data_IF_148005784621
#
_entry.id   IF_148005784621
#
_cell.length_a   1.000
_cell.length_b   1.000
_cell.length_c   1.000
_cell.angle_alpha   90.00
_cell.angle_beta   90.00
_cell.angle_gamma   90.00
#
_symmetry.space_group_name_H-M   'P 1'
#
loop_
_entity.id
_entity.type
_entity.pdbx_description
1 polymer ?
#
# COMPACT_ATOMS: atom_id res chain seq x y z
N UNK A 1 6.90 15.78 0.00
CA UNK A 1 7.05 14.36 0.24
C UNK A 1 6.44 14.59 1.83
N UNK A 2 7.31 15.31 2.46
CA UNK A 2 6.79 15.79 3.93
C UNK A 2 5.49 15.91 3.75
N UNK A 3 4.64 16.83 3.36
CA UNK A 3 3.51 17.18 3.40
C UNK A 3 2.51 16.26 3.55
N UNK A 4 2.43 15.05 2.78
CA UNK A 4 1.62 14.06 2.83
C UNK A 4 1.67 13.22 4.59
N UNK A 5 3.13 12.73 4.42
CA UNK A 5 3.40 12.29 6.17
C UNK A 5 2.77 13.15 6.95
N UNK A 6 2.98 14.44 7.16
CA UNK A 6 2.70 15.19 8.65
C UNK A 6 0.54 14.84 8.02
N UNK A 7 0.08 14.88 6.91
CA UNK A 7 -1.39 15.06 6.92
C UNK A 7 -1.84 13.53 7.46
N UNK A 8 -1.07 12.62 7.32
CA UNK A 8 -0.89 11.31 7.98
C UNK A 8 -1.17 11.54 9.65
N UNK A 9 0.47 11.83 10.22
CA UNK A 9 1.04 11.95 11.63
C UNK A 9 0.42 12.75 12.44
N UNK A 10 -0.30 13.93 11.67
CA UNK A 10 -1.10 15.21 12.68
C UNK A 10 -2.61 14.77 12.98
N UNK A 11 -3.58 14.49 12.49
CA UNK A 11 -4.55 14.22 12.92
C UNK A 11 -4.47 12.30 13.67
N UNK A 12 -3.44 11.63 13.60
CA UNK A 12 -3.44 11.03 14.49
C UNK A 12 -3.30 11.49 15.95
N UNK A 13 -1.95 12.33 15.91
CA UNK A 13 -1.29 12.56 17.43
C UNK A 13 -2.55 13.50 17.98
N UNK A 14 -3.28 14.08 16.98
CA UNK A 14 -4.13 15.19 17.71
C UNK A 14 -5.44 13.94 18.42
N UNK A 15 -5.83 13.26 17.35
CA UNK A 15 -6.80 12.28 18.17
C UNK A 15 -6.17 11.34 19.36
N UNK A 16 -4.80 11.21 19.65
CA UNK A 16 -4.46 10.09 20.59
C UNK A 16 -4.05 11.20 21.81
N UNK A 17 -4.07 12.57 21.69
CA UNK A 17 -4.35 13.74 22.76
C UNK A 17 -5.59 13.75 22.96
N UNK A 18 -7.10 13.37 23.01
CA UNK A 18 -8.32 13.26 23.32
C UNK A 18 -8.49 12.31 23.88
N UNK A 19 -8.51 11.99 25.22
CA UNK A 19 -9.25 10.92 25.71
C UNK A 19 -10.32 10.93 26.02
N UNK A 20 -11.58 9.86 25.38
CA UNK A 20 -12.66 9.61 25.58
C UNK A 20 -12.64 8.47 26.70
N UNK A 21 -13.35 8.50 27.58
CA UNK A 21 -14.00 7.65 29.07
C UNK A 21 -15.23 6.83 29.07
N UNK A 22 -15.83 7.34 27.59
CA UNK A 22 -17.72 6.72 27.07
C UNK A 22 -17.04 5.90 26.47
N UNK A 23 -17.46 3.93 26.67
CA UNK A 23 -17.50 3.26 26.23
C UNK A 23 -18.75 3.02 25.00
N UNK A 24 -20.05 3.48 24.90
CA UNK A 24 -20.66 4.06 23.84
C UNK A 24 -20.02 4.97 22.98
N UNK A 25 -18.95 5.65 22.89
CA UNK A 25 -18.19 6.43 22.03
C UNK A 25 -17.46 6.02 21.29
N UNK A 26 -16.68 4.73 22.09
CA UNK A 26 -15.59 3.81 21.30
C UNK A 26 -16.56 2.75 20.35
N UNK A 27 -17.66 2.60 20.89
CA UNK A 27 -18.55 1.80 19.88
C UNK A 27 -18.62 2.38 19.15
N UNK A 28 -19.22 3.50 19.16
CA UNK A 28 -19.46 4.41 17.61
C UNK A 28 -18.13 4.70 16.88
N UNK A 29 -17.25 4.97 17.67
CA UNK A 29 -16.27 4.58 16.30
C UNK A 29 -15.83 3.62 15.61
N UNK A 30 -16.04 2.73 16.63
CA UNK A 30 -15.44 1.35 15.96
C UNK A 30 -16.59 0.83 14.48
N UNK A 31 -17.55 1.35 14.78
CA UNK A 31 -18.77 1.28 13.96
C UNK A 31 -18.39 2.40 12.24
N UNK A 32 -17.97 3.33 13.21
CA UNK A 32 -17.73 4.63 12.20
C UNK A 32 -16.33 3.92 11.35
N UNK A 33 -15.32 3.40 11.84
CA UNK A 33 -14.10 3.39 11.07
C UNK A 33 -14.37 2.28 10.36
N UNK A 34 -15.11 1.29 10.19
CA UNK A 34 -15.38 -0.18 9.52
C UNK A 34 -16.50 0.46 8.36
N UNK A 35 -17.17 1.93 8.42
CA UNK A 35 -18.28 2.26 7.38
C UNK A 35 -16.84 2.84 6.26
N UNK A 36 -16.14 4.46 7.16
CA UNK A 36 -15.23 4.88 6.27
C UNK A 36 -13.91 4.02 5.56
N UNK A 37 -14.24 2.44 6.22
CA UNK A 37 -13.37 1.50 5.12
C UNK A 37 -14.11 1.43 3.57
N UNK A 38 -15.20 1.44 3.90
CA UNK A 38 -16.34 1.05 2.16
C UNK A 38 -16.11 2.44 1.23
N UNK A 39 -16.07 3.73 2.40
CA UNK A 39 -16.03 5.27 1.67
C UNK A 39 -14.48 4.96 0.72
N UNK A 40 -13.74 4.94 1.63
CA UNK A 40 -12.12 5.05 1.09
C UNK A 40 -11.81 3.88 -0.14
N UNK A 41 -12.95 3.02 -0.32
CA UNK A 41 -12.25 1.51 -0.90
C UNK A 41 -13.28 1.66 -2.66
N UNK A 42 -14.12 3.15 -2.29
CA UNK A 42 -15.24 3.35 -3.60
C UNK A 42 -14.44 4.49 -3.72
N UNK A 43 -13.55 5.50 -3.37
CA UNK A 43 -13.04 6.20 -3.84
C UNK A 43 -11.66 5.84 -4.67
N UNK A 44 -11.26 4.90 -4.13
CA UNK A 44 -10.21 3.90 -4.29
C UNK A 44 -10.38 3.53 -5.52
N UNK A 45 -11.96 3.01 -5.80
CA UNK A 45 -12.54 2.34 -7.29
C UNK A 45 -12.13 3.50 -8.59
N UNK A 46 -12.47 4.73 -7.91
CA UNK A 46 -12.45 5.51 -9.12
C UNK A 46 -11.12 5.88 -9.79
N UNK A 47 -10.30 5.96 -8.73
CA UNK A 47 -8.89 6.47 -9.58
C UNK A 47 -8.54 5.38 -11.16
N UNK A 48 -9.03 4.56 -11.35
CA UNK A 48 -8.62 4.06 -12.40
C UNK A 48 -8.92 4.53 -13.88
N UNK A 49 -10.38 5.39 -13.43
CA UNK A 49 -10.76 5.75 -14.72
C UNK A 49 -10.90 7.25 -15.20
N UNK A 50 -9.72 7.60 -14.83
CA UNK A 50 -8.82 8.79 -15.01
C UNK A 50 -7.93 8.55 -15.65
N UNK A 51 -7.27 7.43 -15.82
CA UNK A 51 -5.91 7.39 -16.75
C UNK A 51 -6.17 7.75 -17.92
N UNK A 52 -5.15 9.03 -18.39
CA UNK A 52 -5.12 8.97 -19.98
C UNK A 52 -4.14 8.45 -20.71
N UNK A 53 -4.41 8.00 -21.61
CA UNK A 53 -3.94 7.08 -22.65
C UNK A 53 -3.50 5.74 -22.20
N UNK A 54 -4.91 5.54 -21.37
CA UNK A 54 -5.04 3.65 -21.18
C UNK A 54 -5.52 3.02 -22.81
N UNK A 55 -6.32 3.27 -23.50
CA UNK A 55 -6.29 2.45 -24.73
C UNK A 55 -6.16 2.29 -25.81
N UNK A 56 -4.51 2.89 -25.89
CA UNK A 56 -3.55 2.86 -26.79
C UNK A 56 -2.81 1.65 -26.60
N UNK A 57 -2.39 1.60 -25.31
CA UNK A 57 -1.60 0.70 -24.99
C UNK A 57 -1.90 -0.40 -24.04
N UNK A 58 -2.94 -0.49 -23.97
CA UNK A 58 -3.64 -1.39 -22.54
C UNK A 58 -2.99 -2.86 -22.35
N UNK A 59 -3.18 -3.84 -23.62
CA UNK A 59 -2.55 -5.08 -23.15
C UNK A 59 -1.16 -4.90 -22.39
N UNK A 60 -0.51 -4.14 -23.31
CA UNK A 60 0.88 -4.46 -22.59
C UNK A 60 0.93 -3.74 -21.42
N UNK A 61 0.35 -2.65 -20.46
CA UNK A 61 0.18 -2.06 -19.14
C UNK A 61 0.17 -3.43 -18.16
N UNK A 62 -1.27 -3.87 -18.89
CA UNK A 62 -2.27 -5.13 -17.92
C UNK A 62 -1.22 -5.77 -18.01
N UNK A 63 -0.31 -6.28 -18.80
CA UNK A 63 0.55 -7.54 -18.71
C UNK A 63 1.59 -7.60 -18.00
N UNK A 64 2.12 -6.20 -18.07
CA UNK A 64 3.24 -5.97 -17.28
C UNK A 64 2.70 -5.80 -15.65
N UNK A 65 1.63 -4.90 -15.47
CA UNK A 65 0.98 -5.01 -14.04
C UNK A 65 0.85 -6.68 -13.62
N UNK A 66 0.10 -7.13 -14.82
CA UNK A 66 -0.14 -8.46 -13.56
C UNK A 66 0.81 -9.53 -13.40
N UNK A 67 1.91 -9.31 -14.53
CA UNK A 67 3.25 -10.42 -13.83
C UNK A 67 4.06 -9.85 -12.82
N UNK A 68 4.10 -8.47 -12.61
CA UNK A 68 4.66 -7.74 -11.52
C UNK A 68 3.71 -7.89 -10.37
N UNK A 69 2.59 -8.24 -10.08
CA UNK A 69 1.58 -8.37 -8.92
C UNK A 69 1.95 -9.77 -8.51
N UNK A 70 1.99 -10.73 -9.57
CA UNK A 70 1.40 -11.98 -9.01
C UNK A 70 3.53 -12.16 -8.76
N UNK A 71 4.32 -11.97 -9.51
CA UNK A 71 5.90 -12.20 -8.79
C UNK A 71 6.06 -11.19 -7.42
N UNK A 72 5.70 -9.93 -6.92
CA UNK A 72 6.22 -9.21 -5.99
C UNK A 72 5.20 -10.00 -4.71
N UNK A 73 4.18 -10.45 -5.12
CA UNK A 73 3.21 -10.71 -4.03
C UNK A 73 3.85 -12.59 -3.65
N UNK A 74 3.78 -13.08 -4.39
CA UNK A 74 4.58 -14.40 -4.11
C UNK A 74 5.68 -14.62 -3.69
N UNK A 75 6.84 -13.62 -3.97
CA UNK A 75 8.24 -13.29 -3.00
C UNK A 75 7.96 -12.65 -1.89
N UNK A 76 7.09 -11.48 -1.31
CA UNK A 76 6.48 -11.33 -0.69
C UNK A 76 5.72 -12.12 0.67
N UNK A 77 5.28 -13.33 0.08
CA UNK A 77 3.97 -13.87 0.71
C UNK A 77 5.16 -15.04 1.30
N UNK A 78 6.00 -15.72 0.57
CA UNK A 78 7.08 -16.85 0.81
C UNK A 78 7.97 -16.29 2.15
N UNK A 79 8.44 -15.11 1.42
CA UNK A 79 9.45 -14.35 2.84
C UNK A 79 8.58 -13.93 4.23
N UNK A 80 7.43 -13.64 4.13
CA UNK A 80 6.83 -13.13 5.13
C UNK A 80 5.81 -14.39 6.21
N UNK A 81 5.91 -15.58 5.58
CA UNK A 81 5.68 -16.76 5.85
C UNK A 81 6.77 -17.84 6.25
N UNK A 82 7.76 -17.16 5.77
CA UNK A 82 9.77 -17.45 6.38
C UNK A 82 9.17 -16.97 7.83
N UNK A 83 9.25 -15.71 7.70
CA UNK A 83 9.75 -15.26 8.88
C UNK A 83 9.11 -15.51 9.93
N UNK A 84 7.33 -15.76 9.76
CA UNK A 84 6.64 -16.10 10.86
C UNK A 84 7.46 -18.00 11.54
N UNK A 85 7.83 -18.29 10.62
CA UNK A 85 7.88 -19.41 10.99
C UNK A 85 8.98 -20.04 11.78
N UNK A 86 10.15 -18.69 11.27
CA UNK A 86 11.44 -18.19 12.34
C UNK A 86 10.78 -17.75 13.35
N UNK A 87 9.97 -16.44 13.85
CA UNK A 87 9.90 -15.43 14.89
C UNK A 87 8.73 -15.30 14.94
N UNK A 88 7.69 -16.49 15.08
CA UNK A 88 6.01 -16.36 15.44
C UNK A 88 6.07 -15.13 16.20
N UNK A 89 4.76 -14.39 15.59
CA UNK A 89 4.13 -13.11 16.54
C UNK A 89 2.67 -13.94 17.24
N UNK A 90 3.44 -14.10 18.31
CA UNK A 90 2.78 -14.84 19.38
C UNK A 90 2.17 -13.03 19.91
N UNK A 91 0.70 -13.46 20.41
CA UNK A 91 -0.08 -12.72 20.61
C UNK A 91 -0.65 -13.29 22.17
N UNK A 92 -0.87 -12.45 22.80
CA UNK A 92 -1.29 -13.06 24.14
C UNK A 92 -3.05 -12.89 24.71
N UNK A 93 -3.24 -12.44 23.55
CA UNK A 93 -5.22 -12.48 23.62
C UNK A 93 -5.33 -14.10 22.90
N UNK A 94 -5.66 -15.03 23.94
CA UNK A 94 -6.35 -16.35 23.13
C UNK A 94 -7.73 -15.48 22.76
N UNK A 95 -7.51 -15.57 21.68
CA UNK A 95 -9.21 -15.80 20.75
C UNK A 95 -9.50 -17.07 21.31
N UNK A 96 -10.94 -16.82 22.36
CA UNK A 96 -11.58 -17.84 22.82
C UNK A 96 -11.96 -18.68 21.82
N UNK A 97 -11.90 -20.01 21.94
CA UNK A 97 -12.34 -21.06 21.20
C UNK A 97 -13.33 -21.09 20.36
N UNK A 98 -12.75 -20.54 19.35
CA UNK A 98 -13.37 -20.36 17.82
C UNK A 98 -13.30 -21.66 17.37
N UNK A 99 -14.47 -22.39 17.55
CA UNK A 99 -14.56 -23.72 17.08
C UNK A 99 -13.97 -24.06 15.12
N UNK A 100 -13.10 -25.16 15.45
CA UNK A 100 -12.98 -25.40 13.92
C UNK A 100 -14.38 -25.45 13.34
N UNK A 101 -15.07 -24.25 12.31
CA UNK A 101 -16.05 -24.21 11.42
C UNK A 101 -15.60 -24.22 10.21
N UNK A 102 -15.55 -24.80 8.87
CA UNK A 102 -14.57 -23.90 7.52
C UNK A 102 -15.99 -23.38 7.06
N UNK A 103 -16.10 -22.36 7.75
CA UNK A 103 -17.15 -20.73 6.59
C UNK A 103 -16.64 -20.31 5.82
N UNK A 104 -17.29 -20.62 4.56
CA UNK A 104 -16.96 -20.38 3.14
C UNK A 104 -16.52 -18.90 3.21
N UNK A 105 -15.88 -18.83 2.11
CA UNK A 105 -15.49 -17.29 1.89
C UNK A 105 -16.45 -16.16 2.55
N UNK A 106 -15.77 -15.49 3.31
CA UNK A 106 -15.91 -14.10 3.87
C UNK A 106 -17.00 -12.98 3.21
N UNK A 107 -17.98 -13.42 3.13
CA UNK A 107 -18.99 -12.19 2.59
C UNK A 107 -18.23 -10.31 2.49
N UNK A 108 -17.66 -10.51 3.84
CA UNK A 108 -17.07 -8.89 3.78
C UNK A 108 -15.93 -8.84 2.21
N UNK A 109 -15.41 -9.69 2.49
CA UNK A 109 -13.78 -9.76 0.91
C UNK A 109 -14.65 -9.49 -0.05
N UNK A 110 -15.75 -10.30 -0.72
CA UNK A 110 -16.82 -9.99 -1.33
C UNK A 110 -17.36 -8.68 -1.72
N UNK A 111 -17.82 -8.06 -0.59
CA UNK A 111 -18.33 -6.81 -0.42
C UNK A 111 -17.23 -5.29 -0.61
N UNK A 112 -16.12 -6.19 -0.20
CA UNK A 112 -14.97 -4.91 -0.72
C UNK A 112 -14.76 -5.03 -1.67
N UNK A 113 -14.47 -6.14 -2.09
CA UNK A 113 -14.44 -5.95 -4.09
C UNK A 113 -15.76 -5.46 -4.60
N UNK A 114 -16.81 -5.89 -4.29
CA UNK A 114 -17.91 -5.53 -4.53
C UNK A 114 -18.21 -3.43 -5.11
N UNK A 115 -17.57 -3.23 -3.79
CA UNK A 115 -17.60 -1.70 -3.44
C UNK A 115 -16.81 -0.88 -4.30
N UNK A 116 -15.57 -1.66 -4.89
CA UNK A 116 -14.28 -0.96 -5.81
C UNK A 116 -14.54 -1.26 -7.42
N UNK A 117 -15.64 -1.91 -7.42
CA UNK A 117 -16.32 -2.86 -8.87
C UNK A 117 -16.90 -0.87 -8.95
N UNK A 118 -18.15 -1.61 -8.10
CA UNK A 118 -18.72 -0.42 -8.55
C UNK A 118 -18.33 1.25 -8.47
N UNK A 119 -17.37 1.39 -7.96
CA UNK A 119 -16.58 2.79 -7.68
C UNK A 119 -16.01 2.85 -9.01
N UNK A 120 -15.08 1.61 -9.98
CA UNK A 120 -14.56 1.82 -10.72
C UNK A 120 -16.29 2.38 -12.24
N UNK A 121 -17.16 0.81 -11.90
CA UNK A 121 -18.11 1.73 -12.93
C UNK A 121 -18.72 2.83 -12.87
N UNK A 122 -19.00 3.45 -11.43
CA UNK A 122 -19.25 4.56 -11.46
C UNK A 122 -18.15 5.62 -11.80
N UNK A 123 -16.94 5.78 -11.83
CA UNK A 123 -15.45 6.32 -12.00
C UNK A 123 -15.68 6.43 -14.09
N UNK A 124 -16.36 5.41 -14.76
CA UNK A 124 -16.57 5.30 -15.98
C UNK A 124 -17.30 6.76 -16.45
N UNK A 125 -18.15 6.54 -15.75
CA UNK A 125 -19.19 7.65 -16.44
C UNK A 125 -18.80 9.27 -16.34
N UNK A 126 -17.99 9.20 -16.02
CA UNK A 126 -17.04 10.89 -15.84
C UNK A 126 -17.52 12.10 -15.80
N UNK A 127 -18.68 12.22 -14.27
CA UNK A 127 -19.25 13.32 -14.08
C UNK A 127 -19.00 14.04 -13.20
N UNK A 128 -18.80 15.18 -13.45
CA UNK A 128 -18.04 16.10 -13.00
C UNK A 128 -18.46 16.61 -11.30
N UNK A 129 -18.94 15.87 -10.36
CA UNK A 129 -18.58 16.11 -9.31
C UNK A 129 -18.03 14.82 -8.90
N UNK A 130 -17.82 13.86 -9.39
CA UNK A 130 -16.46 12.53 -9.44
C UNK A 130 -15.05 12.84 -9.31
N UNK A 131 -14.78 14.00 -9.81
CA UNK A 131 -13.43 14.67 -10.04
C UNK A 131 -13.35 14.86 -9.18
N UNK A 132 -14.39 15.07 -7.81
CA UNK A 132 -13.96 15.46 -6.33
C UNK A 132 -13.29 14.31 -5.50
N UNK A 133 -13.68 13.00 -5.84
CA UNK A 133 -13.62 12.12 -5.27
C UNK A 133 -12.14 11.76 -4.44
N UNK A 134 -10.93 12.37 -5.36
CA UNK A 134 -9.39 12.08 -4.66
C UNK A 134 -9.44 13.38 -3.51
N UNK A 135 -10.18 14.41 -3.57
CA UNK A 135 -10.18 15.46 -2.61
C UNK A 135 -11.21 14.60 -0.92
N UNK A 136 -11.94 14.47 -1.76
CA UNK A 136 -13.14 13.09 -0.63
C UNK A 136 -12.52 12.11 0.31
N UNK A 137 -11.73 10.98 -0.85
CA UNK A 137 -10.93 10.59 -0.14
C UNK A 137 -10.04 10.76 1.18
N UNK A 138 -9.02 11.77 0.78
CA UNK A 138 -8.03 12.53 1.65
C UNK A 138 -8.61 12.88 2.89
N UNK A 139 -9.66 13.46 2.50
CA UNK A 139 -10.67 14.12 3.88
C UNK A 139 -10.98 12.73 4.81
N UNK A 140 -11.42 11.96 4.13
CA UNK A 140 -11.87 10.89 4.80
C UNK A 140 -10.77 9.95 5.59
N UNK A 141 -9.87 9.97 4.73
CA UNK A 141 -8.86 9.21 5.40
C UNK A 141 -8.03 10.17 6.80
N UNK A 142 -8.16 11.60 6.92
CA UNK A 142 -7.73 12.36 7.97
C UNK A 142 -8.82 12.37 9.17
N UNK A 143 -9.90 12.15 8.53
CA UNK A 143 -10.86 12.24 9.73
C UNK A 143 -11.21 10.24 10.20
N UNK A 144 -10.50 9.49 9.35
CA UNK A 144 -10.20 8.05 10.01
C UNK A 144 -8.90 8.04 10.67
N UNK A 145 -7.76 8.62 10.63
CA UNK A 145 -6.58 8.90 11.24
C UNK A 145 -6.73 9.71 12.79
N UNK A 146 -7.66 10.52 13.14
CA UNK A 146 -8.27 10.97 13.75
C UNK A 146 -8.83 9.89 14.74
N UNK A 147 -10.02 9.22 14.61
CA UNK A 147 -10.99 8.60 15.19
C UNK A 147 -9.46 6.82 15.75
N UNK A 148 -8.73 7.02 14.68
CA UNK A 148 -8.05 5.78 14.85
C UNK A 148 -6.56 6.48 16.39
N UNK A 149 -6.55 7.57 15.83
CA UNK A 149 -5.71 8.44 17.34
C UNK A 149 -6.18 8.27 18.89
N UNK A 150 -7.64 8.61 18.72
CA UNK A 150 -8.46 8.31 19.55
C UNK A 150 -8.95 6.95 20.42
N UNK A 151 -8.59 6.37 19.94
CA UNK A 151 -8.52 4.59 19.94
C UNK A 151 -7.47 4.14 20.50
N UNK A 152 -6.21 4.35 20.32
CA UNK A 152 -4.83 4.21 20.62
C UNK A 152 -4.82 4.84 21.90
N UNK A 153 -5.34 6.04 22.37
CA UNK A 153 -4.79 6.83 23.77
C UNK A 153 -5.96 5.79 24.78
N UNK A 154 -7.22 5.62 24.12
CA UNK A 154 -7.64 4.42 24.92
C UNK A 154 -7.58 3.26 25.56
N UNK A 155 -6.62 2.86 24.83
CA UNK A 155 -6.47 1.48 24.56
C UNK A 155 -4.97 1.75 25.42
N UNK A 156 -4.73 2.49 25.94
CA UNK A 156 -3.51 2.77 27.12
C UNK A 156 -1.93 2.74 26.31
N UNK A 157 -1.70 2.90 24.60
CA UNK A 157 -0.56 2.49 24.34
C UNK A 157 0.57 3.63 24.34
N UNK A 158 1.37 3.92 24.48
CA UNK A 158 2.64 4.91 24.61
C UNK A 158 3.04 5.36 23.15
N UNK A 159 3.26 6.72 23.00
CA UNK A 159 3.71 7.18 22.25
C UNK A 159 5.26 6.73 21.67
N UNK A 160 6.42 6.08 22.55
CA UNK A 160 6.98 5.57 22.12
C UNK A 160 7.09 3.94 21.87
N UNK A 161 6.02 3.35 22.80
CA UNK A 161 5.85 1.87 21.78
C UNK A 161 4.68 2.22 19.98
N UNK A 162 4.86 3.13 19.83
CA UNK A 162 3.93 3.57 18.64
C UNK A 162 5.01 3.65 17.47
N UNK A 163 5.65 4.49 18.23
CA UNK A 163 7.49 5.12 16.83
C UNK A 163 8.24 4.22 16.94
N UNK A 164 8.56 2.81 18.06
CA UNK A 164 9.63 2.17 18.41
C UNK A 164 9.11 0.59 17.99
N UNK A 165 8.35 0.39 17.06
CA UNK A 165 8.38 -1.07 17.14
C UNK A 165 8.80 -1.82 16.47
N UNK A 166 9.83 -2.77 16.89
CA UNK A 166 10.72 -3.67 16.72
C UNK A 166 9.97 -4.63 15.62
N UNK A 167 9.07 -5.12 15.85
CA UNK A 167 8.07 -6.03 14.58
C UNK A 167 7.94 -5.23 13.26
N UNK A 168 7.27 -3.98 13.34
CA UNK A 168 6.93 -3.40 11.86
C UNK A 168 8.17 -3.41 11.47
N UNK A 169 9.22 -2.77 11.70
CA UNK A 169 10.23 -2.58 11.26
C UNK A 169 11.50 -3.64 10.79
N UNK A 170 10.82 -5.05 10.92
CA UNK A 170 11.88 -6.11 10.93
C UNK A 170 10.65 -6.61 9.20
N UNK A 171 9.22 -6.72 9.62
CA UNK A 171 8.63 -6.57 8.54
C UNK A 171 8.66 -5.96 7.31
N UNK A 172 9.13 -4.17 7.27
CA UNK A 172 9.13 -3.28 6.30
C UNK A 172 10.81 -4.04 5.80
N UNK A 173 11.52 -4.24 6.44
CA UNK A 173 13.15 -4.61 5.94
C UNK A 173 12.98 -6.00 4.87
N UNK A 174 11.92 -7.45 5.80
CA UNK A 174 11.87 -8.59 4.98
C UNK A 174 10.61 -7.85 3.80
N UNK A 175 9.93 -7.03 3.83
CA UNK A 175 8.97 -6.41 2.35
C UNK A 175 9.72 -6.13 1.48
N UNK A 176 10.60 -4.80 1.56
CA UNK A 176 11.62 -4.30 1.11
C UNK A 176 12.69 -5.29 -0.07
N UNK A 177 13.36 -6.30 0.96
CA UNK A 177 14.34 -7.38 0.28
C UNK A 177 13.26 -8.18 -0.76
N UNK A 178 12.01 -8.63 0.00
CA UNK A 178 11.71 -9.61 -0.48
C UNK A 178 10.76 -9.15 -2.20
N UNK A 179 10.72 -7.78 -2.31
CA UNK A 179 9.43 -6.84 -3.02
C UNK A 179 10.84 -6.86 -4.14
N UNK A 180 12.35 -6.62 -3.56
CA UNK A 180 13.04 -6.07 -5.07
C UNK A 180 13.67 -7.50 -5.09
N UNK A 181 13.63 -8.67 -4.67
CA UNK A 181 14.15 -9.55 -5.74
C UNK A 181 12.65 -9.70 -6.35
N UNK A 182 11.59 -10.09 -6.06
CA UNK A 182 10.63 -9.83 -7.03
C UNK A 182 10.51 -8.51 -8.46
N UNK A 183 11.08 -7.60 -7.58
CA UNK A 183 11.67 -6.77 -9.02
C UNK A 183 12.41 -7.09 -10.03
N UNK A 184 13.85 -8.18 -9.16
CA UNK A 184 14.72 -8.60 -10.02
C UNK A 184 14.30 -10.02 -11.02
N UNK A 185 13.10 -10.67 -10.43
CA UNK A 185 12.54 -11.36 -11.06
C UNK A 185 11.95 -11.16 -12.49
N UNK A 186 10.62 -10.06 -12.00
CA UNK A 186 10.10 -9.51 -12.87
C UNK A 186 10.58 -8.89 -14.24
N UNK A 187 11.95 -8.23 -13.53
CA UNK A 187 12.80 -7.81 -15.29
C UNK A 187 13.19 -9.00 -15.58
N UNK A 188 13.26 -10.14 -15.30
CA UNK A 188 13.85 -11.30 -16.24
C UNK A 188 12.69 -11.62 -17.39
N UNK A 189 11.59 -12.03 -16.51
CA UNK A 189 10.30 -12.59 -17.33
C UNK A 189 10.17 -11.68 -18.12
N UNK A 190 9.51 -10.37 -18.26
CA UNK A 190 9.11 -9.21 -18.80
C UNK A 190 9.89 -8.85 -20.10
N UNK A 191 11.46 -9.28 -19.82
CA UNK A 191 12.80 -8.89 -20.74
C UNK A 191 13.20 -7.02 -20.46
N UNK A 192 12.59 -6.87 -19.19
CA UNK A 192 12.64 -5.52 -18.75
C UNK A 192 14.19 -4.97 -18.49
N UNK A 193 14.91 -3.87 -18.71
CA UNK A 193 16.04 -3.77 -17.90
C UNK A 193 15.92 -3.59 -16.65
N UNK A 194 16.76 -4.55 -15.72
CA UNK A 194 17.24 -4.56 -14.05
C UNK A 194 16.23 -3.77 -13.35
N UNK A 195 17.19 -2.50 -14.09
CA UNK A 195 16.67 -1.34 -13.28
C UNK A 195 14.84 -0.68 -13.15
N UNK A 196 14.29 -1.15 -14.45
CA UNK A 196 13.29 -0.83 -14.21
C UNK A 196 12.30 -1.90 -13.30
N UNK A 197 12.43 -2.89 -13.40
CA UNK A 197 11.96 -3.81 -12.63
C UNK A 197 12.17 -3.60 -11.05
N UNK A 198 13.14 -3.35 -10.83
CA UNK A 198 13.67 -2.62 -9.63
C UNK A 198 12.70 -1.52 -9.11
N UNK A 199 12.85 -0.33 -10.36
CA UNK A 199 12.02 0.48 -9.69
C UNK A 199 10.59 0.18 -9.46
N UNK A 200 9.94 -0.59 -10.26
CA UNK A 200 8.64 -0.86 -10.63
C UNK A 200 8.39 -1.26 -9.02
N UNK A 201 9.19 -2.38 -8.39
CA UNK A 201 9.19 -3.26 -7.06
C UNK A 201 9.33 -2.17 -6.16
N UNK A 202 9.90 -1.12 -5.94
CA UNK A 202 9.68 0.03 -4.94
C UNK A 202 8.90 0.86 -4.96
N UNK A 203 7.36 0.70 -5.79
CA UNK A 203 6.11 1.35 -4.97
C UNK A 203 5.75 0.90 -3.88
N UNK A 204 5.95 -0.13 -3.41
CA UNK A 204 5.36 -1.28 -2.22
C UNK A 204 4.05 -0.45 -2.14
N UNK A 205 2.70 -0.38 -3.09
CA UNK A 205 1.94 0.07 -2.72
C UNK A 205 1.54 1.26 -2.64
N UNK A 206 2.01 1.88 -3.06
CA UNK A 206 1.95 3.37 -3.16
C UNK A 206 1.67 4.00 -4.65
N UNK A 207 0.28 3.46 -5.17
CA UNK A 207 0.45 3.59 -6.27
C UNK A 207 0.01 5.35 -6.63
N UNK A 208 -0.13 5.90 -6.06
CA UNK A 208 -0.57 7.21 -6.71
C UNK A 208 1.04 8.05 -6.95
N UNK A 209 1.91 7.99 -5.97
CA UNK A 209 3.38 8.39 -6.08
C UNK A 209 3.86 7.41 -6.79
N UNK A 210 4.14 6.01 -7.10
CA UNK A 210 5.00 5.32 -7.62
C UNK A 210 4.10 5.17 -9.43
N UNK A 211 2.87 5.40 -9.90
CA UNK A 211 2.87 5.64 -11.12
C UNK A 211 3.38 7.06 -11.55
N UNK A 212 3.09 8.46 -10.70
CA UNK A 212 3.50 9.70 -11.23
C UNK A 212 5.20 9.58 -11.70
N UNK A 213 6.22 9.13 -10.72
CA UNK A 213 7.26 9.09 -10.72
C UNK A 213 7.62 7.95 -11.62
N UNK A 214 7.14 7.14 -11.85
CA UNK A 214 7.48 5.88 -12.96
C UNK A 214 7.14 6.25 -14.12
N UNK A 215 6.49 7.53 -14.90
CA UNK A 215 5.95 8.40 -15.67
C UNK A 215 6.58 8.80 -16.33
N UNK A 216 7.21 9.87 -14.89
CA UNK A 216 8.51 10.64 -15.50
C UNK A 216 9.68 10.39 -15.91
N UNK A 217 9.93 9.39 -15.30
CA UNK A 217 11.27 8.60 -15.03
C UNK A 217 11.59 7.51 -16.10
N UNK A 218 10.39 6.36 -16.74
CA UNK A 218 10.52 5.78 -17.56
C UNK A 218 9.36 5.37 -18.57
N UNK A 219 8.60 6.20 -18.17
CA UNK A 219 7.40 6.95 -20.01
C UNK A 219 6.18 6.35 -19.19
N UNK A 220 5.31 6.74 -19.62
CA UNK A 220 3.73 5.91 -19.30
C UNK A 220 3.54 4.94 -19.36
N UNK A 221 3.85 4.05 -20.25
CA UNK A 221 4.00 2.57 -19.81
C UNK A 221 4.32 1.98 -18.76
N UNK A 222 5.19 2.45 -18.12
CA UNK A 222 6.21 1.44 -17.72
C UNK A 222 5.16 2.22 -15.97
N UNK A 223 5.18 3.74 -16.12
CA UNK A 223 4.34 4.33 -14.63
C UNK A 223 2.90 3.45 -15.06
N UNK A 224 2.17 3.74 -15.39
CA UNK A 224 0.79 2.60 -15.54
C UNK A 224 0.72 1.77 -15.11
N UNK A 225 2.00 0.66 -15.72
CA UNK A 225 1.58 -0.71 -14.76
C UNK A 225 2.28 -0.64 -13.58
N UNK A 226 2.93 0.46 -13.57
CA UNK A 226 3.49 0.38 -11.84
C UNK A 226 2.20 0.83 -11.12
N UNK A 227 1.23 2.09 -11.56
CA UNK A 227 0.01 2.31 -10.83
C UNK A 227 -1.04 1.25 -10.37
N UNK A 228 -0.89 0.49 -11.71
CA UNK A 228 -2.31 -0.87 -11.51
C UNK A 228 -1.00 -2.03 -10.51
N UNK A 229 0.20 -1.87 -10.65
CA UNK A 229 1.04 -3.28 -9.97
C UNK A 229 0.50 -2.57 -8.16
N UNK A 230 1.21 -1.76 -7.94
CA UNK A 230 0.86 -1.53 -6.23
C UNK A 230 -1.12 -1.30 -6.43
N UNK A 231 -1.60 -0.81 -6.96
CA UNK A 231 -2.92 -0.34 -7.06
C UNK A 231 -3.92 -1.94 -6.47
N UNK A 232 -3.26 -2.88 -7.54
CA UNK A 232 -4.09 -4.11 -7.42
C UNK A 232 -3.44 -4.91 -5.88
N UNK A 233 -1.88 -4.60 -5.63
CA UNK A 233 -1.31 -5.34 -4.41
C UNK A 233 -2.17 -4.60 -3.09
N UNK A 234 -2.49 -3.49 -3.19
CA UNK A 234 -3.08 -2.56 -2.47
C UNK A 234 -4.59 -4.07 -1.93
N UNK A 235 -5.31 -3.60 -2.92
CA UNK A 235 -6.89 -4.43 -2.97
C UNK A 235 -6.47 -5.70 -2.77
N UNK A 236 -5.53 -6.33 -3.01
CA UNK A 236 -5.37 -7.66 -2.87
C UNK A 236 -5.00 -8.44 -1.26
N UNK A 237 -4.42 -6.97 -0.58
CA UNK A 237 -3.69 -6.81 0.58
C UNK A 237 -5.54 -6.76 1.49
N UNK A 238 -5.99 -5.75 1.17
CA UNK A 238 -7.24 -5.24 1.86
C UNK A 238 -8.13 -6.88 2.17
N UNK A 239 -8.40 -7.46 0.17
CA UNK A 239 -9.36 -8.78 0.71
C UNK A 239 -8.67 -9.52 1.39
N UNK A 240 -7.47 -10.15 1.34
CA UNK A 240 -6.68 -10.55 2.30
C UNK A 240 -6.67 -11.19 3.51
N UNK A 241 -6.27 -9.81 4.40
CA UNK A 241 -6.01 -9.36 5.68
C UNK A 241 -6.80 -10.27 6.28
N UNK A 242 -8.18 -10.28 6.41
CA UNK A 242 -9.10 -11.29 7.72
C UNK A 242 -9.11 -11.91 7.43
N UNK A 243 -8.41 -12.64 6.50
CA UNK A 243 -8.26 -14.11 6.73
C UNK A 243 -6.58 -14.61 6.98
N UNK A 244 -5.39 -14.20 6.49
CA UNK A 244 -4.14 -13.89 6.82
C UNK A 244 -4.05 -13.82 8.14
N UNK A 245 -4.80 -12.65 9.08
CA UNK A 245 -4.02 -12.30 9.98
C UNK A 245 -5.16 -13.75 11.20
N UNK A 246 -5.31 -14.16 10.55
CA UNK A 246 -5.90 -15.75 12.00
C UNK A 246 -4.58 -16.83 12.03
N UNK A 247 -3.74 -16.79 10.68
CA UNK A 247 -2.47 -17.29 10.61
C UNK A 247 -0.96 -16.51 10.75
N UNK A 248 -1.13 -15.93 10.17
CA UNK A 248 0.41 -14.61 10.47
C UNK A 248 -0.30 -13.44 9.92
N UNK A 249 0.10 -12.62 11.54
CA UNK A 249 -0.02 -11.47 11.30
C UNK A 249 0.90 -10.52 10.79
N UNK A 250 1.98 -11.39 10.50
CA UNK A 250 3.17 -10.92 9.45
C UNK A 250 3.14 -10.82 8.51
N UNK A 251 2.56 -11.51 7.82
CA UNK A 251 2.02 -11.76 6.64
C UNK A 251 0.73 -10.44 6.06
N UNK A 252 0.04 -10.45 7.50
CA UNK A 252 -1.08 -9.68 6.78
C UNK A 252 -0.70 -8.33 6.84
N UNK A 253 -0.33 -7.81 7.84
CA UNK A 253 0.88 -6.58 7.48
C UNK A 253 1.54 -6.19 6.18
N UNK A 254 2.36 -7.24 6.29
CA UNK A 254 3.79 -7.28 5.26
C UNK A 254 3.20 -7.40 3.87
N UNK A 255 1.91 -7.83 3.28
CA UNK A 255 1.51 -7.18 2.07
C UNK A 255 0.45 -5.77 1.85
N UNK A 256 0.30 -4.97 3.32
CA UNK A 256 -0.07 -3.88 2.95
C UNK A 256 0.82 -2.83 2.54
N UNK A 257 2.35 -3.47 3.03
CA UNK A 257 3.31 -2.17 2.35
C UNK A 257 3.43 -1.57 2.96
N UNK A 258 3.30 -0.41 1.94
CA UNK A 258 3.26 1.94 2.50
C UNK A 258 1.88 1.61 3.22
N UNK A 259 0.84 1.30 2.44
CA UNK A 259 -0.83 1.74 3.06
C UNK A 259 -0.86 0.95 4.29
N UNK A 260 -0.04 0.31 4.67
CA UNK A 260 -0.24 0.21 6.65
C UNK A 260 -0.59 1.01 7.26
N UNK A 261 -0.37 2.41 7.06
CA UNK A 261 -0.21 3.37 8.04
C UNK A 261 -2.08 4.23 7.72
N UNK A 262 -2.44 4.06 6.99
CA UNK A 262 -3.14 4.72 6.08
C UNK A 262 -4.35 3.83 5.55
N UNK A 263 -4.70 3.48 4.36
CA UNK A 263 -5.58 2.78 3.75
C UNK A 263 -6.11 1.61 4.50
N UNK A 264 -4.86 0.53 4.60
CA UNK A 264 -5.41 -0.45 5.28
C UNK A 264 -5.39 -0.87 6.45
N UNK A 265 -4.60 -0.02 6.96
CA UNK A 265 -4.65 0.31 8.53
C UNK A 265 -6.08 -0.05 9.39
N UNK A 266 -7.26 0.52 9.12
CA UNK A 266 -8.52 -0.15 9.84
C UNK A 266 -8.97 -1.11 9.89
N UNK A 267 -8.42 -1.64 8.39
CA UNK A 267 -8.71 -3.30 7.99
C UNK A 267 -7.96 -4.32 8.97
N UNK A 268 -6.90 -3.51 8.98
CA UNK A 268 -5.61 -4.44 9.73
C UNK A 268 -6.46 -4.19 11.37
N UNK A 269 -6.76 -3.43 11.44
CA UNK A 269 -7.26 -2.89 13.44
C UNK A 269 -8.10 -3.40 13.68
N UNK A 270 -9.58 -3.41 12.72
CA UNK A 270 -10.20 -4.85 12.60
C UNK A 270 -10.48 -6.05 12.76
N UNK A 271 -9.30 -6.21 11.96
CA UNK A 271 -8.79 -8.12 11.89
C UNK A 271 -8.17 -8.21 12.72
N UNK A 272 -7.23 -7.67 13.14
CA UNK A 272 -6.17 -8.07 14.11
C UNK A 272 -6.11 -7.50 15.63
N UNK A 273 -7.32 -6.62 16.00
CA UNK A 273 -7.23 -5.47 16.92
C UNK A 273 -6.00 -4.36 17.61
N UNK A 274 -6.44 -3.78 18.14
CA UNK A 274 -5.74 -2.34 18.35
C UNK A 274 -3.69 -2.44 18.28
N UNK A 275 -3.66 -3.75 19.14
CA UNK A 275 -2.25 -4.02 19.28
C UNK A 275 -1.47 -4.06 18.04
N UNK A 276 -1.92 -4.47 16.48
CA UNK A 276 -1.02 -4.43 15.29
C UNK A 276 -1.15 -3.09 14.63
N UNK A 277 -1.78 -1.51 15.37
CA UNK A 277 -1.53 -0.36 14.55
C UNK A 277 -0.37 0.33 15.16
N UNK A 278 0.54 -0.23 16.36
CA UNK A 278 2.18 0.51 15.97
C UNK A 278 3.01 -0.49 15.33
N UNK A 279 2.60 -1.38 15.37
CA UNK A 279 3.89 -2.02 13.56
C UNK A 279 3.33 -1.32 12.54
N UNK A 280 2.08 -1.49 12.06
CA UNK A 280 1.38 -0.60 11.06
C UNK A 280 1.71 0.24 10.85
N UNK A 281 1.80 1.62 11.69
CA UNK A 281 2.36 2.92 11.55
C UNK A 281 3.77 2.32 11.09
N UNK A 282 4.60 2.02 11.62
CA UNK A 282 6.25 2.00 11.45
C UNK A 282 6.39 1.33 10.20
N UNK A 283 5.80 0.06 10.08
CA UNK A 283 5.95 -0.26 8.91
C UNK A 283 5.45 0.36 7.32
N UNK A 284 4.10 1.11 7.28
CA UNK A 284 3.91 1.46 6.40
C UNK A 284 5.13 3.18 6.81
N UNK A 285 5.51 3.93 7.11
CA UNK A 285 6.09 5.40 7.72
C UNK A 285 7.40 4.76 7.13
N UNK A 286 8.06 3.48 7.07
CA UNK A 286 9.29 3.07 6.65
C UNK A 286 9.39 3.09 5.27
N UNK A 287 8.44 2.17 4.88
CA UNK A 287 8.16 1.90 3.31
C UNK A 287 7.73 3.24 2.14
N UNK A 288 6.96 3.97 2.77
CA UNK A 288 6.91 5.50 2.16
C UNK A 288 8.09 6.22 2.26
N UNK A 289 8.60 6.17 3.55
CA UNK A 289 10.26 7.04 3.16
C UNK A 289 11.14 6.22 1.95
N UNK A 290 11.06 4.78 2.10
CA UNK A 290 11.73 4.22 0.73
C UNK A 290 11.65 4.35 -0.77
N UNK A 291 10.00 4.62 -0.73
CA UNK A 291 9.36 4.23 -2.30
C UNK A 291 10.43 5.75 -3.04
N UNK A 292 9.62 6.98 -2.66
CA UNK A 292 10.95 8.00 -3.61
C UNK A 292 12.29 7.81 -3.87
N UNK A 293 13.10 7.59 -2.56
CA UNK A 293 14.08 7.12 -2.78
C UNK A 293 14.68 6.18 -3.15
N UNK A 294 14.17 4.72 -3.35
CA UNK A 294 14.79 3.73 -4.39
C UNK A 294 14.29 3.85 -5.76
N UNK A 295 13.44 4.97 -6.11
CA UNK A 295 12.38 5.24 -7.55
C UNK A 295 13.78 5.61 -8.01
N UNK A 296 13.88 6.68 -7.02
CA UNK A 296 15.01 7.77 -7.90
C UNK A 296 16.52 7.39 -7.75
N UNK A 297 17.28 6.27 -6.89
CA UNK A 297 18.03 5.71 -6.98
C UNK A 297 18.58 4.88 -8.02
N UNK A 298 17.75 4.00 -8.39
CA UNK A 298 16.92 2.81 -9.55
C UNK A 298 17.18 3.93 -10.73
N UNK A 299 16.62 4.82 -10.97
CA UNK A 299 16.50 5.81 -11.80
C UNK A 299 18.12 6.60 -12.27
N UNK A 300 18.33 6.85 -11.36
CA UNK A 300 19.94 7.58 -11.77
C UNK A 300 21.17 6.49 -12.13
N UNK A 301 20.76 5.57 -11.44
CA UNK A 301 21.37 4.56 -11.80
C UNK A 301 21.25 3.82 -13.61
N UNK A 302 20.02 4.17 -13.89
CA UNK A 302 19.58 3.89 -14.85
C UNK A 302 20.29 4.84 -16.23
N UNK A 303 20.53 6.48 -16.06
CA UNK A 303 20.56 7.27 -16.64
C UNK A 303 22.78 7.48 -16.50
N UNK A 304 23.58 6.57 -15.35
CA UNK A 304 24.82 6.73 -15.46
C UNK A 304 25.52 5.81 -16.00
N UNK A 305 24.53 4.52 -16.81
CA UNK A 305 24.43 3.62 -18.12
C UNK A 305 24.34 4.03 -19.51
N UNK A 306 23.74 5.40 -19.67
CA UNK A 306 23.33 5.51 -20.88
C UNK A 306 24.39 6.55 -21.45
N UNK A 307 25.44 7.32 -20.93
CA UNK A 307 26.32 7.99 -21.30
C UNK A 307 27.45 7.74 -21.25
N UNK A 308 27.94 6.88 -22.52
CA UNK A 308 29.42 6.84 -23.02
C UNK A 308 29.29 7.12 -24.29
N UNK A 309 28.03 7.85 -25.41
CA UNK A 309 28.34 7.79 -26.98
C UNK A 309 27.89 9.39 -27.52
N UNK A 310 26.82 10.17 -26.07
CA UNK A 310 26.17 10.84 -26.77
C UNK A 310 27.12 12.75 -27.21
N UNK A 311 27.94 12.45 -26.06
CA UNK A 311 28.70 13.89 -26.15
C UNK A 311 29.94 13.55 -27.77
N UNK A 312 30.07 12.71 -27.84
CA UNK A 312 31.26 12.92 -28.96
C UNK A 312 30.28 13.25 -30.70
N UNK A 313 29.06 12.71 -30.77
CA UNK A 313 28.34 13.18 -31.92
C UNK A 313 28.21 14.79 -32.09
N UNK A 314 27.68 15.37 -31.08
CA UNK A 314 27.75 16.67 -31.09
C UNK A 314 29.37 17.38 -31.12
N UNK A 315 29.95 16.97 -31.36
CA UNK A 315 31.57 17.54 -31.09
C UNK A 315 32.27 17.32 -32.80
N UNK A 316 31.75 16.22 -33.23
CA UNK A 316 31.86 15.97 -34.79
C UNK A 316 31.20 16.58 -36.08
N UNK A 317 30.03 17.41 -35.53
CA UNK A 317 29.12 18.08 -36.60
C UNK A 317 29.34 19.37 -36.49
N UNK A 318 30.30 19.85 -35.73
CA UNK A 318 30.04 21.49 -35.64
C UNK A 318 31.67 21.75 -36.23
N UNK A 319 32.50 20.65 -37.02
CA UNK A 319 33.85 20.91 -37.33
C UNK A 319 33.16 20.36 -39.18
N UNK A 320 32.45 20.66 -39.70
CA UNK A 320 32.63 20.18 -41.57
C UNK A 320 31.48 21.62 -41.88
#
# INVERSE_FOLDING_TARGET
MFSGLFIILLPLVVGYLLPLRHSSALKLINRMLSWIVYVILFFMGISPAFLDNLASNLLAILHYAAVSVVIILLCNIAALLWLESKMPWRSQHRQGEITLAPRPWPSESLQLCGVVVLGFLLGLTRLPFLQHATEASEYTLIFLLFLVGIQLRNNGMSLRQIVLNRRGMIVAVVVTASSLLGGILNAFILGLPLKTGLAMASGFGWYSLSGILLTESFGPVIGSAAFFNDLCRELLAIMLIPGLIRRSRSTALGLCGATSMDFTLPVLQRSGGVEIVPAAIVHGFLLSLLVPILIAFFYRLSTRWRQPSCRQICAKSISL
#
